data_IF_445844349182
#
_entry.id   IF_445844349182
#
_cell.length_a   1.000
_cell.length_b   1.000
_cell.length_c   1.000
_cell.angle_alpha   90.00
_cell.angle_beta   90.00
_cell.angle_gamma   90.00
#
_symmetry.space_group_name_H-M   'P 1'
#
loop_
_entity.id
_entity.type
_entity.pdbx_description
1 polymer ?
#
# COMPACT_ATOMS: atom_id res chain seq x y z
N UNK A 1 26.84 -6.41 19.66
CA UNK A 1 25.71 -6.12 20.05
C UNK A 1 24.66 -6.79 19.77
N UNK A 2 24.14 -6.85 20.87
CA UNK A 2 23.04 -7.58 20.75
C UNK A 2 21.82 -7.14 19.85
N UNK A 3 21.31 -7.62 18.92
CA UNK A 3 19.93 -6.89 18.52
C UNK A 3 18.97 -7.21 19.11
N UNK A 4 18.43 -6.05 19.78
CA UNK A 4 17.33 -6.06 20.46
C UNK A 4 15.89 -6.04 19.40
N UNK A 5 15.72 -7.13 19.70
CA UNK A 5 13.98 -7.37 19.24
C UNK A 5 12.67 -6.09 19.42
N UNK A 6 12.26 -6.67 18.09
CA UNK A 6 11.89 -4.91 17.45
C UNK A 6 10.26 -5.18 18.50
N UNK A 7 10.03 -4.44 19.44
CA UNK A 7 8.65 -4.12 19.47
C UNK A 7 7.70 -3.93 18.85
N UNK A 8 6.80 -4.58 18.62
CA UNK A 8 5.60 -4.63 17.61
C UNK A 8 4.73 -2.87 17.85
N UNK A 9 3.51 -2.64 16.79
CA UNK A 9 2.69 -2.14 16.92
C UNK A 9 2.01 -2.44 16.33
N UNK A 10 0.52 -2.28 17.47
CA UNK A 10 -0.71 -2.43 17.11
C UNK A 10 -1.20 -2.12 15.85
N UNK A 11 -2.06 -2.95 14.95
CA UNK A 11 -3.03 -2.69 13.57
C UNK A 11 -4.27 -2.69 14.42
N UNK A 12 -4.97 -1.78 14.70
CA UNK A 12 -6.49 -1.60 15.04
C UNK A 12 -7.70 -1.84 14.00
N UNK A 13 -7.09 -0.94 13.20
CA UNK A 13 -7.96 -0.78 12.21
C UNK A 13 -7.62 -1.13 10.39
N UNK A 14 -8.14 -0.91 9.40
CA UNK A 14 -7.61 -1.19 8.02
C UNK A 14 -9.28 -0.78 7.16
N UNK A 15 -8.65 -0.07 6.27
CA UNK A 15 -9.65 0.53 5.21
C UNK A 15 -9.04 0.26 3.82
N UNK A 16 -9.61 -0.12 3.06
CA UNK A 16 -9.37 -0.65 1.51
C UNK A 16 -10.37 0.30 0.31
N UNK A 17 -9.56 0.63 -0.92
CA UNK A 17 -10.38 1.34 -1.80
C UNK A 17 -9.73 0.02 -3.59
N UNK A 18 -10.15 -1.02 -3.79
CA UNK A 18 -9.66 -1.60 -4.84
C UNK A 18 -10.42 -1.72 -5.88
N UNK A 19 -9.92 -2.45 -7.11
CA UNK A 19 -10.98 -3.37 -8.44
C UNK A 19 -12.21 -3.51 -7.78
N UNK A 20 -11.85 -4.51 -6.40
CA UNK A 20 -12.96 -5.15 -5.88
C UNK A 20 -14.25 -4.09 -5.55
N UNK A 21 -13.69 -3.36 -5.43
CA UNK A 21 -14.89 -2.19 -4.30
C UNK A 21 -14.05 -1.67 -3.43
N UNK A 22 -15.13 -1.06 -1.89
CA UNK A 22 -14.49 -0.90 -0.30
C UNK A 22 -14.68 -1.42 0.23
N UNK A 23 -13.37 -1.89 1.05
CA UNK A 23 -13.69 -2.17 2.31
C UNK A 23 -13.40 -3.92 2.35
N UNK A 24 -13.25 -4.12 3.19
CA UNK A 24 -12.32 -5.88 3.63
C UNK A 24 -13.25 -6.72 3.02
N UNK A 25 -14.36 -6.37 3.25
CA UNK A 25 -15.22 -7.77 2.84
C UNK A 25 -15.51 -7.82 1.12
N UNK A 26 -15.19 -6.18 0.47
CA UNK A 26 -15.57 -6.63 -1.01
C UNK A 26 -13.74 -7.47 -1.65
N UNK A 27 -12.83 -6.76 -0.88
CA UNK A 27 -11.65 -7.89 -1.39
C UNK A 27 -11.43 -9.04 -0.70
N UNK A 28 -11.96 -9.61 0.25
CA UNK A 28 -11.81 -10.75 0.45
C UNK A 28 -13.17 -11.60 -0.51
N UNK A 29 -13.65 -11.19 -0.93
CA UNK A 29 -15.26 -11.98 -1.88
C UNK A 29 -14.27 -11.77 -3.27
N UNK A 30 -13.24 -11.18 -3.54
CA UNK A 30 -12.75 -10.99 -4.74
C UNK A 30 -11.55 -11.69 -4.56
N UNK A 31 -10.75 -12.16 -3.47
CA UNK A 31 -9.60 -13.09 -3.34
C UNK A 31 -10.05 -14.36 -3.21
N UNK A 32 -11.60 -14.77 -2.64
CA UNK A 32 -11.92 -16.05 -2.68
C UNK A 32 -12.52 -16.50 -4.13
N UNK A 33 -12.66 -15.63 -5.40
CA UNK A 33 -13.28 -15.80 -6.59
C UNK A 33 -14.42 -16.15 -6.07
N UNK A 34 -15.40 -15.34 -5.52
CA UNK A 34 -16.95 -14.91 -5.36
C UNK A 34 -17.23 -13.99 -6.50
N UNK A 35 -16.29 -12.99 -6.46
CA UNK A 35 -16.66 -12.21 -7.43
C UNK A 35 -15.60 -11.51 -7.93
N UNK A 36 -15.75 -11.13 -9.15
CA UNK A 36 -14.57 -10.70 -10.67
C UNK A 36 -14.08 -9.23 -10.03
N UNK A 37 -12.66 -8.28 -10.75
CA UNK A 37 -12.25 -6.84 -10.17
C UNK A 37 -12.81 -6.54 -11.37
N UNK A 38 -13.35 -5.23 -10.90
CA UNK A 38 -13.84 -4.01 -12.24
C UNK A 38 -12.49 -4.41 -13.20
N UNK A 39 -12.43 -4.84 -14.79
CA UNK A 39 -11.26 -5.03 -15.46
C UNK A 39 -11.86 -4.25 -16.61
N UNK A 40 -10.88 -3.36 -17.59
CA UNK A 40 -11.03 -3.07 -18.71
C UNK A 40 -9.88 -3.87 -19.63
N UNK A 41 -9.93 -4.72 -20.65
CA UNK A 41 -9.52 -5.83 -21.54
C UNK A 41 -8.36 -4.94 -22.52
N UNK A 42 -7.30 -5.26 -22.64
CA UNK A 42 -6.41 -5.37 -23.90
C UNK A 42 -7.45 -4.98 -24.94
N UNK A 43 -6.96 -3.52 -25.51
CA UNK A 43 -7.47 -3.96 -26.77
C UNK A 43 -6.51 -2.93 -28.10
N UNK A 44 -5.97 -3.53 -29.07
CA UNK A 44 -5.19 -3.55 -29.88
C UNK A 44 -5.41 -2.41 -30.70
N UNK A 45 -6.89 -1.54 -30.46
CA UNK A 45 -7.05 -0.31 -31.35
C UNK A 45 -7.39 0.78 -30.39
N UNK A 46 -6.80 0.49 -29.14
CA UNK A 46 -7.78 1.51 -27.85
C UNK A 46 -6.30 2.96 -28.14
N UNK A 47 -6.86 4.19 -28.73
CA UNK A 47 -6.08 5.24 -28.08
C UNK A 47 -5.94 6.00 -27.07
N UNK A 48 -6.52 5.43 -26.10
CA UNK A 48 -6.89 5.92 -24.87
C UNK A 48 -5.97 5.54 -24.08
N UNK A 49 -5.98 4.23 -24.10
CA UNK A 49 -5.12 2.89 -22.85
C UNK A 49 -4.28 2.09 -23.99
N UNK A 50 -2.97 1.84 -23.36
CA UNK A 50 -2.43 0.82 -24.01
C UNK A 50 -2.85 -0.56 -24.28
N UNK A 51 -2.44 -1.45 -25.00
CA UNK A 51 -2.60 -2.80 -25.41
C UNK A 51 -2.73 -3.35 -23.80
N UNK A 52 -2.93 -3.00 -22.99
CA UNK A 52 -2.86 -4.22 -21.25
C UNK A 52 -4.37 -3.86 -20.89
N UNK A 53 -3.98 -5.27 -20.03
CA UNK A 53 -5.69 -5.25 -18.96
C UNK A 53 -5.40 -3.98 -18.36
N UNK A 54 -6.47 -3.02 -17.32
CA UNK A 54 -6.39 -2.44 -16.35
C UNK A 54 -7.14 -2.80 -15.50
N UNK A 55 -7.39 -2.48 -14.18
CA UNK A 55 -8.09 -2.82 -13.04
C UNK A 55 -8.48 -1.46 -12.23
N UNK A 56 -9.62 -1.20 -12.03
CA UNK A 56 -10.11 0.23 -11.92
C UNK A 56 -10.69 0.38 -10.99
N UNK A 57 -10.65 0.92 -9.30
CA UNK A 57 -12.00 1.03 -8.52
C UNK A 57 -13.19 1.47 -9.48
N UNK A 58 -14.11 0.79 -9.09
CA UNK A 58 -15.36 0.92 -9.57
C UNK A 58 -16.08 2.45 -9.28
N UNK A 59 -17.10 3.40 -9.84
CA UNK A 59 -17.28 4.50 -9.95
C UNK A 59 -17.92 4.29 -8.24
N UNK A 60 -17.39 4.80 -7.01
CA UNK A 60 -17.54 5.09 -5.96
C UNK A 60 -17.39 6.56 -5.35
N UNK A 61 -18.72 6.78 -4.70
CA UNK A 61 -18.78 8.50 -5.07
C UNK A 61 -18.54 9.00 -3.31
N UNK A 62 -17.08 9.57 -3.77
CA UNK A 62 -16.27 10.20 -2.19
C UNK A 62 -17.48 10.74 -1.03
N UNK A 63 -18.64 11.22 -2.08
CA UNK A 63 -19.39 12.31 -0.59
C UNK A 63 -19.92 11.00 -0.26
N UNK A 64 -20.33 9.65 0.19
CA UNK A 64 -21.03 8.98 0.72
C UNK A 64 -20.21 8.53 1.75
N UNK A 65 -18.88 8.68 1.65
CA UNK A 65 -18.28 8.27 2.76
C UNK A 65 -17.54 9.22 3.86
N UNK A 66 -17.84 10.50 3.06
CA UNK A 66 -17.14 11.86 3.90
C UNK A 66 -17.78 13.18 3.85
N UNK A 67 -19.08 12.96 3.33
CA UNK A 67 -19.74 13.43 2.94
C UNK A 67 -19.75 14.65 1.73
N UNK A 68 -20.60 15.97 1.76
CA UNK A 68 -20.41 16.62 0.26
C UNK A 68 -19.45 17.40 0.31
N UNK A 69 -19.15 18.47 1.12
CA UNK A 69 -18.58 19.48 1.83
C UNK A 69 -17.56 19.53 1.25
N UNK A 70 -16.62 20.48 0.19
CA UNK A 70 -15.55 20.46 -0.35
C UNK A 70 -15.01 19.26 -1.17
N UNK A 71 -15.82 18.46 -1.43
CA UNK A 71 -15.02 16.96 -1.99
C UNK A 71 -15.09 17.48 -3.77
N UNK A 72 -16.11 18.41 -4.17
CA UNK A 72 -16.01 18.36 -5.53
C UNK A 72 -14.69 19.14 -6.01
N UNK A 73 -13.61 19.32 -5.15
CA UNK A 73 -12.15 20.08 -5.70
C UNK A 73 -11.35 18.77 -5.79
N UNK A 74 -11.35 18.00 -4.58
CA UNK A 74 -10.45 16.77 -4.73
C UNK A 74 -10.11 15.97 -5.82
N UNK A 75 -8.78 15.27 -6.16
CA UNK A 75 -8.76 14.36 -7.02
C UNK A 75 -9.12 13.07 -6.44
N UNK A 76 -8.92 12.01 -7.43
CA UNK A 76 -9.34 10.71 -7.53
C UNK A 76 -8.45 9.73 -6.56
N UNK A 77 -7.31 10.57 -6.47
CA UNK A 77 -6.34 9.83 -5.33
C UNK A 77 -6.38 10.21 -4.26
N UNK A 78 -6.89 11.69 -3.57
CA UNK A 78 -7.49 11.84 -2.48
C UNK A 78 -8.54 10.95 -2.02
N UNK A 79 -9.60 11.02 -2.91
CA UNK A 79 -10.47 10.51 -2.78
C UNK A 79 -10.83 8.86 -2.04
N UNK A 80 -9.59 8.38 -2.86
CA UNK A 80 -8.89 6.35 -2.19
C UNK A 80 -8.88 6.67 -1.12
N UNK A 81 -7.58 7.88 -1.16
CA UNK A 81 -7.17 8.08 0.59
C UNK A 81 -8.58 8.20 1.85
N UNK A 82 -8.97 8.78 1.55
CA UNK A 82 -10.25 9.64 2.09
C UNK A 82 -11.56 8.32 2.51
N UNK A 83 -11.65 7.91 1.51
CA UNK A 83 -12.76 6.30 1.50
C UNK A 83 -11.77 5.48 2.22
N UNK A 84 -10.73 5.14 1.63
CA UNK A 84 -9.65 4.17 2.76
C UNK A 84 -9.66 5.06 4.17
N UNK A 85 -9.31 5.62 4.80
CA UNK A 85 -8.93 6.58 6.05
C UNK A 85 -10.27 6.12 6.85
N UNK A 86 -11.57 6.69 5.94
CA UNK A 86 -12.99 6.22 6.77
C UNK A 86 -13.09 5.21 7.02
N UNK A 87 -13.03 3.91 6.25
CA UNK A 87 -13.49 2.68 6.89
C UNK A 87 -12.03 1.95 7.43
N UNK A 88 -11.12 2.66 7.88
CA UNK A 88 -10.08 2.18 8.83
C UNK A 88 -10.11 2.65 10.17
N UNK A 89 -10.99 4.05 9.97
CA UNK A 89 -11.34 4.46 11.56
C UNK A 89 -13.03 3.94 11.90
N UNK A 90 -13.49 3.43 10.79
CA UNK A 90 -14.71 2.47 10.98
C UNK A 90 -14.36 1.09 12.02
N UNK A 91 -13.06 0.78 11.47
CA UNK A 91 -12.88 -0.57 12.26
C UNK A 91 -11.92 -0.60 13.33
N UNK A 92 -11.17 0.91 13.22
CA UNK A 92 -10.19 0.80 14.42
C UNK A 92 -11.18 0.73 15.28
N UNK A 93 -12.57 1.61 15.62
CA UNK A 93 -13.05 2.26 17.12
C UNK A 93 -12.38 3.18 17.79
N UNK A 94 -13.07 3.46 19.05
CA UNK A 94 -12.14 4.06 20.10
C UNK A 94 -12.48 5.67 20.46
N UNK A 95 -12.20 6.26 21.40
CA UNK A 95 -12.48 7.82 21.11
C UNK A 95 -11.86 8.37 19.93
N UNK A 96 -12.24 9.68 19.25
CA UNK A 96 -11.88 10.49 18.65
C UNK A 96 -11.55 11.74 19.17
N UNK A 97 -10.88 12.05 20.18
CA UNK A 97 -10.81 13.68 20.52
C UNK A 97 -10.14 14.12 20.48
N UNK A 98 -9.84 15.81 20.28
CA UNK A 98 -8.76 16.24 20.38
C UNK A 98 -7.55 16.09 20.58
N UNK A 99 -7.30 15.51 21.84
CA UNK A 99 -5.94 15.13 22.51
C UNK A 99 -5.71 13.90 21.44
N UNK A 100 -6.10 12.62 21.05
CA UNK A 100 -5.68 11.96 20.06
C UNK A 100 -5.44 12.72 19.12
N UNK A 101 -6.06 13.55 18.03
CA UNK A 101 -6.27 14.13 16.80
C UNK A 101 -4.80 14.71 16.71
N UNK A 102 -4.46 15.39 18.00
CA UNK A 102 -3.27 16.11 18.19
C UNK A 102 -2.08 15.82 17.73
N UNK A 103 -1.81 14.13 18.37
CA UNK A 103 -0.85 13.10 18.24
C UNK A 103 -1.15 11.96 17.33
N UNK A 104 -2.12 12.27 16.49
CA UNK A 104 -2.39 11.40 15.09
C UNK A 104 -1.50 12.00 13.58
N UNK A 105 -0.87 11.28 13.28
CA UNK A 105 -0.06 11.39 11.95
C UNK A 105 -0.52 10.55 10.77
N UNK A 106 -0.04 11.11 9.71
CA UNK A 106 -0.15 9.96 8.57
C UNK A 106 0.73 9.93 7.52
N UNK A 107 1.17 8.66 7.36
CA UNK A 107 2.21 8.40 6.54
C UNK A 107 1.24 7.45 5.17
N UNK A 108 1.98 8.22 4.29
CA UNK A 108 1.51 7.63 2.98
C UNK A 108 2.30 7.46 1.89
N UNK A 109 2.25 6.38 1.32
CA UNK A 109 3.17 5.73 0.29
C UNK A 109 2.35 5.89 -1.06
N UNK A 110 3.56 6.79 -1.94
CA UNK A 110 3.24 7.14 -3.26
C UNK A 110 4.12 7.91 -3.97
N UNK A 111 5.04 6.78 -4.87
CA UNK A 111 6.24 7.92 -5.78
C UNK A 111 5.62 8.84 -6.77
N UNK A 112 4.39 8.79 -7.43
CA UNK A 112 4.42 9.70 -8.61
C UNK A 112 3.07 10.70 -7.90
N UNK A 113 1.94 10.32 -7.34
CA UNK A 113 0.84 11.36 -6.77
C UNK A 113 0.22 10.86 -8.58
N UNK A 114 -0.66 12.20 -8.10
CA UNK A 114 -1.75 12.08 -9.29
C UNK A 114 -1.27 13.34 -10.82
N UNK A 115 -0.81 11.70 -11.32
CA UNK A 115 0.09 12.34 -12.59
C UNK A 115 -0.79 12.87 -13.54
N UNK A 116 -2.12 12.86 -13.50
CA UNK A 116 -3.25 13.30 -14.03
C UNK A 116 -3.48 14.70 -13.56
N UNK A 117 -3.37 14.98 -12.39
CA UNK A 117 -3.55 16.19 -12.21
C UNK A 117 -2.43 16.79 -12.45
N UNK A 118 -1.12 16.29 -12.55
CA UNK A 118 0.44 16.97 -12.94
C UNK A 118 -0.51 17.21 -14.04
N UNK A 119 -0.67 16.46 -14.87
CA UNK A 119 -1.23 16.89 -16.35
C UNK A 119 -2.25 17.59 -16.84
N UNK A 120 -3.02 17.48 -16.00
CA UNK A 120 -4.09 18.98 -16.21
C UNK A 120 -3.92 20.35 -15.75
N UNK A 121 -2.98 20.09 -14.63
CA UNK A 121 -2.14 21.41 -14.36
C UNK A 121 -1.46 21.96 -15.44
N UNK A 122 -0.51 21.52 -16.02
CA UNK A 122 0.44 21.54 -16.83
C UNK A 122 -0.32 21.97 -18.70
N UNK A 123 -1.28 21.22 -18.60
CA UNK A 123 -2.22 21.30 -19.79
C UNK A 123 -3.14 22.67 -19.54
N UNK A 124 -3.70 23.44 -18.55
CA UNK A 124 -4.15 24.71 -18.26
C UNK A 124 -2.93 25.46 -18.25
N UNK A 125 -1.61 25.29 -18.43
CA UNK A 125 -0.84 26.55 -18.68
C UNK A 125 0.06 26.57 -19.39
N UNK A 126 0.23 25.38 -20.75
CA UNK A 126 0.39 25.58 -21.84
C UNK A 126 -0.25 25.33 -22.37
N UNK A 127 -1.44 24.82 -23.13
CA UNK A 127 -2.50 25.18 -23.82
C UNK A 127 -3.55 26.49 -23.63
N UNK A 128 -3.24 27.45 -24.69
CA UNK A 128 -3.82 28.57 -24.45
C UNK A 128 -5.81 28.70 -24.95
N UNK A 129 -5.82 27.46 -25.21
CA UNK A 129 -7.50 27.05 -25.22
C UNK A 129 -7.86 26.98 -23.96
N UNK A 130 -7.29 26.08 -22.84
CA UNK A 130 -7.54 26.17 -21.50
C UNK A 130 -7.65 26.90 -20.68
N UNK A 131 -6.54 27.62 -20.89
CA UNK A 131 -6.20 28.64 -19.88
C UNK A 131 -5.92 28.43 -18.68
N UNK A 132 -4.92 29.44 -17.86
CA UNK A 132 -4.24 29.00 -16.37
C UNK A 132 -5.27 29.19 -15.39
N UNK A 133 -5.53 27.45 -14.64
CA UNK A 133 -6.50 27.41 -13.58
C UNK A 133 -5.63 26.82 -12.26
N UNK A 134 -5.41 27.84 -11.46
CA UNK A 134 -4.99 28.09 -10.39
C UNK A 134 -5.01 26.93 -9.29
N UNK A 135 -6.31 26.62 -9.32
CA UNK A 135 -7.20 25.93 -8.30
C UNK A 135 -6.68 24.23 -8.52
N UNK A 136 -6.19 24.03 -9.81
CA UNK A 136 -5.54 22.54 -10.01
C UNK A 136 -4.31 22.01 -8.98
N UNK A 137 -3.44 22.83 -9.20
CA UNK A 137 -2.37 23.23 -8.17
C UNK A 137 -1.64 22.48 -7.17
N UNK A 138 -2.89 22.17 -5.95
CA UNK A 138 -3.17 21.40 -4.81
C UNK A 138 -2.63 20.60 -4.80
N UNK A 139 -3.66 19.69 -5.88
CA UNK A 139 -3.87 18.61 -6.33
C UNK A 139 -2.36 17.69 -6.74
N UNK A 140 -1.65 18.51 -7.19
CA UNK A 140 -0.54 18.22 -8.33
C UNK A 140 0.51 18.01 -7.46
N UNK A 141 0.64 18.16 -6.00
CA UNK A 141 1.66 17.78 -5.27
C UNK A 141 1.77 17.01 -4.57
N UNK A 142 2.98 16.31 -4.62
CA UNK A 142 2.54 14.53 -4.34
C UNK A 142 2.50 14.30 -2.65
N UNK A 143 2.36 15.20 -1.75
CA UNK A 143 2.08 15.11 -0.43
C UNK A 143 0.32 15.47 -0.50
N UNK A 144 -0.50 15.54 -1.40
CA UNK A 144 -1.38 16.53 -1.96
C UNK A 144 -2.74 15.53 -0.65
N UNK A 145 -2.84 14.32 -0.91
CA UNK A 145 -3.51 13.10 -0.24
C UNK A 145 -2.86 12.59 1.36
N UNK A 146 -2.10 12.98 1.50
CA UNK A 146 -1.26 12.51 3.13
C UNK A 146 -2.05 14.17 4.00
N UNK A 147 -2.12 15.07 3.40
CA UNK A 147 -2.12 16.26 3.18
C UNK A 147 -3.85 16.74 3.98
N UNK A 148 -4.64 16.27 2.61
CA UNK A 148 -6.07 16.24 2.69
C UNK A 148 -6.46 15.15 3.51
N UNK A 149 -6.11 14.02 3.96
CA UNK A 149 -6.06 13.16 4.89
C UNK A 149 -6.20 13.70 6.31
N UNK A 150 -5.04 14.47 6.83
CA UNK A 150 -5.03 15.33 7.66
C UNK A 150 -6.09 16.53 8.05
N UNK A 151 -5.92 17.36 6.75
CA UNK A 151 -7.05 18.51 6.88
C UNK A 151 -8.85 17.62 7.13
N UNK A 152 -8.96 16.75 6.59
CA UNK A 152 -10.28 16.37 6.62
C UNK A 152 -10.68 15.69 7.99
N UNK A 153 -9.75 15.09 9.19
CA UNK A 153 -9.93 14.75 10.37
C UNK A 153 -9.46 15.06 10.93
N UNK A 154 -8.73 16.45 11.19
CA UNK A 154 -8.12 17.44 11.63
C UNK A 154 -7.04 16.86 12.61
N UNK A 155 -6.44 15.89 11.58
CA UNK A 155 -5.17 15.49 12.83
C UNK A 155 -3.98 16.23 12.43
N UNK A 156 -3.03 16.23 13.35
CA UNK A 156 -2.03 17.44 13.77
C UNK A 156 -0.82 16.79 14.13
N UNK A 157 -0.22 15.62 13.87
CA UNK A 157 0.75 14.45 14.28
C UNK A 157 1.63 14.52 13.19
N UNK A 158 2.43 13.76 12.84
CA UNK A 158 3.53 13.55 12.01
C UNK A 158 2.78 13.80 10.42
N UNK A 159 2.87 14.15 9.39
CA UNK A 159 2.41 14.15 8.01
C UNK A 159 3.50 13.83 7.16
N UNK A 160 3.84 12.78 6.39
CA UNK A 160 4.25 12.33 5.61
C UNK A 160 4.42 11.53 4.46
N UNK A 161 4.80 11.73 3.43
CA UNK A 161 4.69 11.06 1.65
C UNK A 161 5.95 10.66 1.48
N UNK A 162 5.95 9.27 1.18
CA UNK A 162 7.32 8.61 0.98
C UNK A 162 7.46 7.69 -0.52
N UNK A 163 8.00 8.14 -1.09
CA UNK A 163 8.01 7.94 -2.68
C UNK A 163 9.54 6.82 -2.78
N UNK A 164 9.34 5.19 -2.79
CA UNK A 164 10.24 4.27 -3.30
C UNK A 164 9.60 3.55 -4.07
N UNK A 165 9.38 3.61 -5.24
CA UNK A 165 8.57 2.60 -6.01
C UNK A 165 7.30 1.90 -5.62
N UNK A 166 7.83 0.11 -5.87
CA UNK A 166 6.88 -0.41 -5.34
C UNK A 166 7.07 -0.66 -3.56
N UNK A 167 8.13 -0.11 -3.10
CA UNK A 167 8.49 -0.45 -1.88
C UNK A 167 8.15 1.01 -1.03
N UNK A 168 7.20 1.95 -1.82
CA UNK A 168 6.68 3.02 -0.80
C UNK A 168 5.85 2.56 0.22
N UNK A 169 5.07 2.28 -0.07
CA UNK A 169 3.88 1.83 1.79
C UNK A 169 5.13 1.22 2.69
N UNK A 170 5.79 0.35 1.95
CA UNK A 170 6.47 -0.51 3.26
C UNK A 170 7.32 0.96 3.83
N UNK A 171 8.01 1.82 3.15
CA UNK A 171 8.80 2.72 3.65
C UNK A 171 7.57 3.56 4.41
N UNK A 172 6.40 4.00 4.08
CA UNK A 172 5.47 4.24 5.25
C UNK A 172 5.34 4.03 5.67
N UNK A 173 5.12 2.55 6.08
CA UNK A 173 5.06 1.70 7.48
C UNK A 173 6.10 1.60 8.34
N UNK A 174 7.20 1.71 7.66
CA UNK A 174 8.81 1.49 8.86
C UNK A 174 8.49 2.83 9.41
N UNK A 175 8.23 4.10 8.67
CA UNK A 175 8.13 5.41 9.09
C UNK A 175 7.00 5.53 10.61
N UNK A 176 6.01 5.47 10.07
CA UNK A 176 4.86 5.49 11.30
C UNK A 176 5.29 4.27 12.23
N UNK A 177 5.79 3.17 12.22
CA UNK A 177 6.38 2.31 13.27
C UNK A 177 7.43 3.33 13.73
N UNK A 178 8.57 3.97 13.33
CA UNK A 178 9.42 4.76 13.69
C UNK A 178 8.35 5.78 14.93
N UNK A 179 8.11 6.71 14.16
CA UNK A 179 7.37 7.73 14.55
C UNK A 179 7.16 7.33 15.96
N UNK A 180 5.38 6.13 16.27
CA UNK A 180 5.24 5.48 17.32
C UNK A 180 6.33 5.27 17.99
N UNK A 181 7.22 4.73 17.50
CA UNK A 181 7.94 3.74 19.09
C UNK A 181 9.19 4.83 19.15
N UNK A 182 9.22 6.10 18.50
CA UNK A 182 10.22 7.84 19.45
C UNK A 182 9.50 8.18 20.24
N UNK A 183 7.89 8.16 20.27
CA UNK A 183 7.02 9.11 20.62
C UNK A 183 6.67 10.19 19.85
N UNK A 184 6.75 10.37 18.80
CA UNK A 184 6.55 11.53 18.09
C UNK A 184 4.95 11.07 17.40
N UNK A 185 4.27 10.29 17.47
CA UNK A 185 2.78 10.36 17.34
C UNK A 185 2.14 8.69 18.56
N UNK A 186 0.93 8.78 18.52
CA UNK A 186 0.16 7.54 19.33
C UNK A 186 -0.22 6.80 18.34
N UNK A 187 -0.66 7.19 17.10
CA UNK A 187 -1.64 6.95 16.28
C UNK A 187 -1.34 7.44 14.76
N UNK A 188 -0.93 6.68 14.19
CA UNK A 188 -0.58 6.89 12.63
C UNK A 188 -1.35 6.09 11.67
N UNK A 189 -2.38 6.78 10.93
CA UNK A 189 -2.74 5.78 9.48
C UNK A 189 -1.38 6.41 8.50
N UNK A 190 -1.33 4.76 8.11
CA UNK A 190 -0.16 4.34 7.67
C UNK A 190 -0.77 3.56 6.26
N UNK A 191 -0.28 3.76 5.29
CA UNK A 191 -0.82 3.08 4.04
C UNK A 191 -0.20 3.45 2.22
N UNK A 192 -0.95 3.11 1.52
CA UNK A 192 0.05 3.77 0.27
C UNK A 192 -1.42 4.10 -0.80
N UNK A 193 -1.36 4.53 -1.73
CA UNK A 193 -2.48 5.02 -2.90
C UNK A 193 -1.72 4.90 -4.21
N UNK A 194 -2.23 4.20 -5.42
CA UNK A 194 -2.28 4.82 -6.81
C UNK A 194 -3.29 4.73 -7.22
N UNK A 195 -3.39 6.20 -8.64
CA UNK A 195 -4.03 6.21 -9.33
C UNK A 195 -3.85 5.63 -10.39
N UNK A 196 -4.75 5.28 -11.40
CA UNK A 196 -4.20 4.89 -12.78
C UNK A 196 -4.89 5.76 -13.74
N UNK A 197 -3.95 6.28 -14.45
CA UNK A 197 -4.86 7.33 -15.85
C UNK A 197 -4.32 6.99 -17.17
N UNK A 198 -4.77 7.27 -17.54
CA UNK A 198 -3.97 7.03 -19.55
C UNK A 198 -2.60 7.88 -19.55
N UNK A 199 -2.62 8.15 -19.01
CA UNK A 199 -0.32 8.77 -19.13
C UNK A 199 0.06 8.09 -17.97
N UNK A 200 -0.68 7.28 -16.99
CA UNK A 200 0.18 6.07 -16.04
C UNK A 200 0.40 4.83 -17.04
N UNK A 201 -0.52 4.90 -17.51
CA UNK A 201 -0.96 3.13 -18.20
C UNK A 201 0.45 3.35 -19.60
N UNK A 202 0.28 4.52 -20.50
CA UNK A 202 1.09 4.46 -21.52
C UNK A 202 2.55 4.40 -20.84
N UNK A 203 2.71 5.58 -19.81
CA UNK A 203 4.43 5.39 -19.45
C UNK A 203 5.04 4.08 -18.54
N UNK A 204 4.20 3.69 -18.04
CA UNK A 204 4.15 2.02 -18.01
C UNK A 204 4.07 1.14 -19.07
N UNK A 205 3.70 1.11 -19.64
CA UNK A 205 3.76 0.07 -21.45
C UNK A 205 5.31 0.91 -22.02
N UNK A 206 5.27 2.15 -21.88
CA UNK A 206 6.62 2.54 -23.08
C UNK A 206 7.70 2.28 -22.30
N UNK A 207 7.79 1.57 -20.99
CA UNK A 207 9.36 1.88 -20.09
C UNK A 207 9.61 0.77 -20.69
N UNK A 208 9.50 -0.59 -20.93
CA UNK A 208 9.64 -1.42 -21.85
C UNK A 208 9.65 -2.66 -20.63
N UNK A 209 9.41 -2.56 -19.14
CA UNK A 209 9.92 -3.36 -18.43
C UNK A 209 8.69 -3.68 -17.99
N UNK A 210 7.43 -3.72 -18.48
CA UNK A 210 6.37 -4.42 -18.37
C UNK A 210 5.83 -5.91 -19.53
N UNK A 211 5.52 -7.00 -19.16
CA UNK A 211 5.34 -8.30 -19.94
C UNK A 211 4.05 -7.98 -20.65
N UNK A 212 3.93 -8.56 -21.67
CA UNK A 212 2.51 -8.32 -22.74
C UNK A 212 1.13 -8.43 -21.71
N UNK A 213 1.55 -9.25 -21.20
CA UNK A 213 -0.39 -10.30 -19.99
C UNK A 213 0.12 -9.41 -19.04
N UNK A 214 1.08 -8.11 -18.59
CA UNK A 214 0.91 -7.29 -17.47
C UNK A 214 -0.66 -6.69 -17.24
N UNK A 215 -0.52 -6.42 -15.92
CA UNK A 215 -2.38 -5.90 -15.38
C UNK A 215 -1.52 -4.90 -14.68
N UNK A 216 -2.91 -3.52 -15.15
CA UNK A 216 -2.26 -2.61 -13.93
C UNK A 216 -3.34 -2.34 -13.52
N UNK A 217 -3.04 -2.07 -11.88
CA UNK A 217 -3.95 -2.01 -10.91
C UNK A 217 -3.87 -0.16 -10.40
N UNK A 218 -5.19 0.11 -9.48
CA UNK A 218 -5.57 1.48 -8.80
C UNK A 218 -6.32 0.83 -7.24
N UNK A 219 -5.54 2.27 -6.65
CA UNK A 219 -6.34 1.91 -5.80
C UNK A 219 -5.75 2.71 -4.27
N UNK A 220 -5.82 2.31 -2.89
CA UNK A 220 -5.84 2.89 -1.57
C UNK A 220 -6.21 1.54 -0.44
N UNK A 221 -4.79 1.41 0.03
CA UNK A 221 -5.40 0.66 1.21
C UNK A 221 -4.24 1.66 2.54
N UNK A 222 -5.21 1.93 3.61
CA UNK A 222 -4.95 2.60 4.48
C UNK A 222 -4.95 1.14 6.37
N UNK A 223 -4.01 1.81 6.79
CA UNK A 223 -4.42 0.58 8.35
C UNK A 223 -4.06 2.15 9.35
N UNK A 224 -4.67 1.62 10.53
CA UNK A 224 -4.34 2.36 11.80
C UNK A 224 -3.04 1.61 12.66
N UNK A 225 -2.12 2.35 12.54
CA UNK A 225 -1.14 1.76 13.55
C UNK A 225 -0.92 2.56 14.90
N UNK A 226 -0.90 2.01 15.95
CA UNK A 226 -1.06 2.24 16.86
C UNK A 226 -0.02 1.86 18.26
N UNK A 227 0.38 2.67 19.28
CA UNK A 227 1.09 2.20 20.44
C UNK A 227 0.46 1.14 21.06
N UNK A 228 1.25 0.02 21.78
CA UNK A 228 -0.07 -0.99 22.02
C UNK A 228 -0.75 -0.94 23.52
N UNK A 229 0.33 0.27 23.83
CA UNK A 229 0.08 0.46 25.53
C UNK A 229 -1.64 1.42 25.69
N UNK A 230 -1.66 2.02 24.25
CA UNK A 230 -3.12 2.69 24.04
C UNK A 230 -4.05 2.24 23.46
N UNK A 231 -4.06 1.07 23.13
CA UNK A 231 -4.75 0.02 22.61
C UNK A 231 -6.09 0.00 23.72
N UNK A 232 -5.90 -0.29 24.64
CA UNK A 232 -7.12 -1.15 25.83
C UNK A 232 -7.35 -2.10 25.20
N UNK A 233 -8.61 -2.57 25.77
CA UNK A 233 -9.72 -3.43 25.08
C UNK A 233 -9.89 -3.90 23.61
N UNK A 234 -9.73 -2.84 22.72
CA UNK A 234 -10.02 -2.77 21.32
C UNK A 234 -9.45 -3.66 20.66
N UNK A 235 -10.22 -4.13 19.46
CA UNK A 235 -9.91 -5.28 18.95
C UNK A 235 -8.75 -5.04 17.82
N UNK A 236 -7.26 -5.81 17.83
CA UNK A 236 -6.32 -5.65 17.15
C UNK A 236 -6.64 -6.79 16.34
N UNK A 237 -5.75 -6.18 14.87
CA UNK A 237 -6.38 -6.99 13.77
C UNK A 237 -5.05 -7.84 13.42
N UNK A 238 -4.07 -6.81 13.49
CA UNK A 238 -2.63 -7.80 13.74
C UNK A 238 -1.40 -6.60 14.06
N UNK A 239 -0.45 -7.50 14.38
CA UNK A 239 0.58 -6.79 14.70
C UNK A 239 2.06 -6.43 14.08
N UNK A 240 2.00 -4.94 13.49
CA UNK A 240 3.40 -5.03 12.77
C UNK A 240 4.86 -5.37 13.47
N UNK A 241 5.14 -6.12 13.36
CA UNK A 241 6.32 -6.33 14.47
C UNK A 241 7.70 -5.93 13.31
N UNK A 242 7.97 -5.29 12.66
CA UNK A 242 9.02 -5.02 11.50
C UNK A 242 8.48 -4.65 10.26
N UNK A 243 9.07 -3.26 9.81
CA UNK A 243 9.13 -3.10 8.32
C UNK A 243 10.83 -3.01 7.77
N UNK A 244 11.19 -3.43 6.81
CA UNK A 244 12.64 -3.25 6.33
C UNK A 244 12.46 -2.84 4.77
N UNK A 245 13.43 -2.03 4.45
CA UNK A 245 13.65 -1.49 3.04
C UNK A 245 15.13 -1.38 2.65
N UNK A 246 15.26 -2.20 1.61
CA UNK A 246 16.77 -1.90 0.75
C UNK A 246 17.00 -1.29 -0.45
N UNK A 247 17.74 -1.16 -0.86
CA UNK A 247 18.14 -0.63 -2.43
C UNK A 247 19.36 -1.77 -2.79
N UNK A 248 19.44 -2.48 -3.98
CA UNK A 248 20.11 -3.56 -4.44
C UNK A 248 20.53 -2.94 -5.95
N UNK A 249 21.46 -2.87 -6.66
CA UNK A 249 21.83 -2.47 -7.90
C UNK A 249 21.41 -2.75 -8.54
N UNK A 250 20.33 -3.43 -9.94
CA UNK A 250 20.10 -4.42 -10.74
C UNK A 250 21.71 -4.64 -11.52
N UNK A 251 22.27 -3.78 -11.81
CA UNK A 251 23.39 -3.80 -12.66
C UNK A 251 24.95 -4.25 -11.63
N UNK A 252 24.53 -4.46 -10.92
CA UNK A 252 25.24 -5.29 -10.01
C UNK A 252 25.93 -6.35 -9.94
N UNK A 253 25.93 -7.27 -10.58
CA UNK A 253 26.13 -8.74 -10.83
C UNK A 253 26.95 -9.39 -9.36
N UNK A 254 27.46 -8.69 -8.58
CA UNK A 254 27.96 -8.93 -6.80
C UNK A 254 26.94 -9.72 -6.38
N UNK A 255 25.55 -8.86 -5.84
CA UNK A 255 24.07 -8.78 -5.13
C UNK A 255 23.18 -8.27 -6.16
N UNK A 256 22.50 -9.81 -6.40
CA UNK A 256 21.49 -9.49 -7.63
C UNK A 256 20.48 -8.95 -6.29
N UNK A 257 19.12 -8.71 -7.43
CA UNK A 257 17.80 -8.15 -6.20
C UNK A 257 17.55 -9.36 -5.89
N UNK A 258 17.77 -10.58 -5.65
CA UNK A 258 17.10 -11.55 -5.00
C UNK A 258 18.19 -11.97 -4.03
N UNK A 259 19.21 -12.02 -4.24
CA UNK A 259 20.34 -11.60 -3.11
C UNK A 259 19.86 -10.73 -1.81
N UNK A 260 19.38 -9.23 -2.24
CA UNK A 260 19.16 -9.01 -1.55
C UNK A 260 17.93 -8.74 -0.66
N UNK A 261 16.74 -9.12 -1.59
CA UNK A 261 15.40 -9.64 -0.64
C UNK A 261 15.98 -10.53 0.51
N UNK A 262 16.66 -11.68 -0.47
CA UNK A 262 16.99 -12.64 1.30
C UNK A 262 17.32 -12.04 1.92
N UNK A 263 18.80 -11.32 2.36
CA UNK A 263 19.14 -10.48 3.04
C UNK A 263 18.05 -9.34 4.06
N UNK A 264 17.23 -8.87 3.07
CA UNK A 264 16.09 -7.94 4.05
C UNK A 264 15.25 -8.63 4.59
N UNK A 265 14.79 -9.71 4.28
CA UNK A 265 14.04 -10.43 4.86
C UNK A 265 14.80 -11.61 6.04
N UNK A 266 15.67 -11.71 5.72
CA UNK A 266 16.57 -12.79 7.10
C UNK A 266 17.15 -11.38 8.14
N UNK A 267 17.14 -9.90 7.91
CA UNK A 267 17.44 -9.38 8.98
C UNK A 267 16.35 -8.60 8.92
N UNK A 268 15.00 -8.98 8.43
CA UNK A 268 13.75 -8.40 9.65
C UNK A 268 13.08 -9.72 9.73
N UNK A 269 13.60 -11.15 10.10
CA UNK A 269 13.14 -12.16 10.99
C UNK A 269 13.87 -12.16 12.07
N UNK A 270 15.27 -11.80 11.93
CA UNK A 270 16.33 -11.62 12.92
C UNK A 270 15.90 -10.47 13.75
N UNK A 271 15.28 -9.19 13.54
CA UNK A 271 15.08 -8.09 14.34
C UNK A 271 13.90 -8.48 14.95
N UNK A 272 12.96 -9.59 14.44
CA UNK A 272 11.89 -9.38 15.35
C UNK A 272 11.59 -11.02 16.07
N UNK A 273 12.71 -11.40 16.10
CA UNK A 273 13.23 -12.80 16.80
C UNK A 273 12.64 -13.81 16.55
N UNK A 274 12.45 -13.64 14.96
CA UNK A 274 12.09 -14.90 14.48
C UNK A 274 12.77 -15.76 13.28
N UNK A 275 12.43 -17.22 13.23
CA UNK A 275 13.51 -17.78 12.36
C UNK A 275 12.60 -18.19 10.69
N UNK A 276 13.04 -18.56 9.60
CA UNK A 276 12.50 -19.11 8.56
C UNK A 276 11.15 -19.77 8.51
N UNK A 277 11.11 -20.86 9.77
CA UNK A 277 10.02 -21.69 9.81
C UNK A 277 9.02 -20.85 10.73
N UNK A 278 9.32 -20.03 11.45
CA UNK A 278 8.02 -19.31 12.04
C UNK A 278 6.97 -18.64 11.12
N UNK A 279 7.21 -18.23 9.56
CA UNK A 279 6.08 -17.85 8.60
C UNK A 279 5.85 -18.61 7.88
N UNK A 280 4.37 -18.41 8.19
CA UNK A 280 2.92 -19.69 7.67
C UNK A 280 2.60 -19.10 6.43
N UNK A 281 2.60 -17.72 6.08
CA UNK A 281 2.24 -17.25 4.70
C UNK A 281 3.11 -16.07 4.07
N UNK A 282 3.44 -15.85 2.81
CA UNK A 282 3.63 -14.67 1.98
C UNK A 282 2.85 -14.28 1.22
N UNK A 283 2.67 -12.75 1.31
CA UNK A 283 2.57 -11.75 0.33
C UNK A 283 3.21 -11.74 -0.45
N UNK A 284 3.18 -12.09 -1.93
CA UNK A 284 4.10 -11.96 -3.21
C UNK A 284 3.95 -10.63 -3.70
N UNK A 285 4.54 -9.56 -3.88
CA UNK A 285 4.51 -8.66 -4.05
C UNK A 285 4.95 -8.17 -5.69
N UNK A 286 5.48 -8.69 -6.43
CA UNK A 286 5.75 -9.00 -8.22
C UNK A 286 4.79 -9.08 -8.32
N UNK A 287 4.85 -8.14 -9.33
CA UNK A 287 3.59 -8.21 -10.79
C UNK A 287 4.05 -7.25 -11.88
N UNK A 288 3.14 -8.20 -12.83
CA UNK A 288 3.93 -7.32 -14.34
C UNK A 288 5.47 -7.01 -14.93
N UNK A 289 6.15 -6.85 -14.25
CA UNK A 289 7.15 -6.91 -14.74
C UNK A 289 8.23 -7.81 -15.16
N UNK A 290 9.45 -7.86 -15.90
CA UNK A 290 9.39 -9.32 -16.72
C UNK A 290 10.53 -9.39 -15.83
N UNK A 291 10.64 -10.65 -14.90
CA UNK A 291 11.25 -11.42 -14.55
C UNK A 291 10.94 -11.52 -12.82
N UNK A 292 10.58 -10.34 -12.78
CA UNK A 292 10.69 -10.31 -11.22
C UNK A 292 9.78 -10.90 -10.31
N UNK A 293 8.53 -11.94 -10.95
CA UNK A 293 8.20 -12.97 -9.96
C UNK A 293 8.96 -13.96 -9.77
N UNK A 294 9.76 -14.34 -10.70
CA UNK A 294 11.29 -15.08 -10.27
C UNK A 294 12.35 -15.00 -9.24
N UNK A 295 12.67 -13.36 -9.54
CA UNK A 295 13.29 -12.65 -8.68
C UNK A 295 12.47 -12.86 -6.61
N UNK A 296 11.79 -12.59 -6.91
CA UNK A 296 11.00 -12.70 -5.64
C UNK A 296 10.98 -13.75 -4.74
N UNK A 297 10.33 -14.99 -5.41
CA UNK A 297 10.76 -16.14 -5.12
C UNK A 297 12.16 -16.95 -5.34
N UNK A 298 12.75 -16.66 -5.82
CA UNK A 298 14.43 -17.05 -5.73
C UNK A 298 14.77 -16.43 -4.57
N UNK A 299 14.51 -15.14 -4.70
CA UNK A 299 14.95 -14.19 -3.23
C UNK A 299 14.15 -15.10 -1.58
N UNK A 300 13.13 -14.94 -1.83
CA UNK A 300 12.06 -15.98 -0.94
C UNK A 300 13.12 -17.15 -0.59
N UNK A 301 13.35 -17.94 -1.29
CA UNK A 301 13.81 -19.69 -0.95
C UNK A 301 15.20 -19.64 -0.46
N UNK A 302 15.98 -18.34 -1.04
CA UNK A 302 16.80 -18.08 -0.01
C UNK A 302 16.99 -17.91 0.95
N UNK A 303 16.08 -17.06 1.70
CA UNK A 303 15.75 -16.47 2.92
C UNK A 303 15.24 -17.67 3.91
N UNK A 304 14.53 -18.31 3.37
CA UNK A 304 13.13 -18.93 3.76
C UNK A 304 13.56 -20.87 3.88
N UNK A 305 14.50 -20.97 2.78
CA UNK A 305 14.93 -22.30 2.73
C UNK A 305 13.69 -22.72 1.84
N UNK A 306 12.42 -23.07 2.05
CA UNK A 306 11.28 -23.34 1.92
C UNK A 306 10.17 -22.11 1.56
N UNK A 307 9.18 -22.70 0.44
CA UNK A 307 8.41 -21.11 0.15
C UNK A 307 7.04 -21.36 0.46
N UNK A 308 6.84 -20.97 1.57
CA UNK A 308 5.69 -21.53 2.69
C UNK A 308 4.29 -21.11 1.59
N UNK A 309 3.27 -21.51 2.28
CA UNK A 309 1.90 -20.66 1.29
C UNK A 309 1.57 -19.44 0.73
N UNK A 310 1.31 -19.05 -0.03
CA UNK A 310 1.63 -17.79 -0.64
C UNK A 310 0.16 -17.07 -1.14
N UNK A 311 -0.11 -16.30 -1.11
CA UNK A 311 -0.95 -14.98 -1.64
C UNK A 311 -0.41 -14.04 -2.97
N UNK A 312 -0.91 -13.92 -4.17
CA UNK A 312 -0.60 -12.86 -4.83
C UNK A 312 -1.98 -12.07 -5.06
N UNK A 313 -1.71 -11.07 -4.47
CA UNK A 313 -2.59 -10.14 -4.35
C UNK A 313 -2.81 -8.95 -5.55
N UNK A 314 -1.87 -9.17 -6.22
CA UNK A 314 -1.82 -8.70 -7.99
C UNK A 314 -2.48 -9.23 -9.01
N UNK A 315 -2.43 -10.77 -8.71
CA UNK A 315 -3.71 -11.77 -9.14
C UNK A 315 -4.43 -11.39 -9.41
N UNK A 316 -5.16 -10.41 -8.50
CA UNK A 316 -6.96 -10.56 -8.53
C UNK A 316 -6.88 -8.74 -8.74
N UNK A 317 -5.87 -7.64 -8.23
CA UNK A 317 -6.32 -6.36 -8.22
C UNK A 317 -5.55 -5.92 -9.54
N UNK A 318 -4.15 -6.64 -10.10
CA UNK A 318 -3.56 -5.79 -10.79
C UNK A 318 -1.89 -5.52 -9.82
N UNK A 319 -1.03 -4.67 -10.62
CA UNK A 319 0.18 -4.17 -9.93
C UNK A 319 -0.51 -2.50 -9.61
N UNK A 320 -0.40 -2.38 -8.52
CA UNK A 320 -1.29 -1.43 -7.75
C UNK A 320 0.19 -0.41 -7.32
N UNK A 321 1.38 -0.67 -7.98
CA UNK A 321 2.51 0.03 -7.44
C UNK A 321 2.58 0.60 -6.40
N UNK A 322 2.95 2.00 -5.78
CA UNK A 322 3.48 2.40 -4.81
C UNK A 322 2.65 2.00 -3.31
N UNK A 323 1.35 1.62 -3.68
CA UNK A 323 0.30 0.74 -3.53
C UNK A 323 0.09 -0.26 -2.68
N UNK A 324 1.00 -1.16 -3.22
CA UNK A 324 0.76 -3.19 -3.71
C UNK A 324 0.80 -3.71 -2.34
N UNK A 325 2.73 -3.00 -1.45
CA UNK A 325 2.32 -3.23 -0.07
C UNK A 325 1.13 -3.62 1.32
N UNK A 326 0.46 -2.27 0.93
CA UNK A 326 -0.66 -1.64 1.71
C UNK A 326 -1.82 -2.62 1.15
N UNK A 327 -2.03 -2.69 0.13
CA UNK A 327 -2.86 -3.58 -0.14
C UNK A 327 -2.64 -4.89 0.19
N UNK A 328 -1.38 -5.54 -0.11
CA UNK A 328 -1.19 -7.20 0.49
C UNK A 328 -1.28 -7.55 2.24
N UNK A 329 -1.12 -5.88 2.76
CA UNK A 329 -1.48 -6.09 4.73
C UNK A 329 -2.83 -6.31 4.51
N UNK A 330 -3.67 -5.31 3.62
CA UNK A 330 -5.53 -5.31 3.21
C UNK A 330 -5.81 -6.75 3.40
N UNK A 331 -5.17 -7.45 2.29
CA UNK A 331 -5.50 -8.79 1.71
C UNK A 331 -5.21 -9.74 2.55
N UNK A 332 -3.89 -9.52 3.36
CA UNK A 332 -3.96 -10.75 4.54
C UNK A 332 -4.74 -10.16 5.64
N UNK A 333 -5.42 -9.06 5.95
CA UNK A 333 -6.00 -8.87 7.16
C UNK A 333 -7.82 -9.35 6.61
N UNK A 334 -7.83 -9.77 5.48
CA UNK A 334 -9.27 -9.78 4.64
C UNK A 334 -9.15 -11.33 5.32
N UNK A 335 -8.46 -12.34 4.47
CA UNK A 335 -8.00 -13.62 4.73
C UNK A 335 -7.86 -13.66 6.25
N UNK A 336 -7.40 -13.13 7.41
CA UNK A 336 -7.48 -13.61 8.29
C UNK A 336 -8.88 -13.15 9.22
N UNK A 337 -9.98 -12.52 8.37
CA UNK A 337 -10.84 -11.53 9.19
C UNK A 337 -12.19 -13.13 9.44
N UNK A 338 -12.33 -14.20 8.61
CA UNK A 338 -13.40 -14.91 9.28
C UNK A 338 -12.84 -16.60 10.19
N UNK A 339 -11.54 -16.66 10.60
CA UNK A 339 -11.07 -17.28 11.06
C UNK A 339 -10.64 -18.58 9.94
N UNK A 340 -11.06 -18.33 8.96
CA UNK A 340 -10.85 -19.91 7.74
C UNK A 340 -9.30 -20.42 7.74
N UNK A 341 -8.78 -19.76 7.84
CA UNK A 341 -7.59 -19.71 8.36
C UNK A 341 -6.71 -20.09 9.69
N UNK A 342 -6.77 -20.57 10.33
CA UNK A 342 -6.27 -20.78 11.70
C UNK A 342 -5.33 -20.82 12.33
N UNK A 343 -4.43 -21.40 11.10
CA UNK A 343 -3.23 -22.08 11.63
C UNK A 343 -1.79 -20.86 11.28
N UNK A 344 -2.60 -19.97 10.39
CA UNK A 344 -1.78 -19.04 9.77
C UNK A 344 -1.42 -17.79 10.97
N UNK A 345 -0.18 -17.59 11.80
CA UNK A 345 0.04 -16.81 12.19
C UNK A 345 1.25 -15.55 12.00
N UNK A 346 1.78 -15.59 11.68
CA UNK A 346 2.94 -14.69 10.33
C UNK A 346 2.77 -14.58 9.61
N UNK A 347 2.69 -13.70 8.97
CA UNK A 347 2.47 -13.18 7.49
C UNK A 347 3.87 -12.13 6.96
N UNK A 348 4.77 -12.85 5.94
CA UNK A 348 5.68 -11.91 5.48
C UNK A 348 4.91 -10.91 4.08
N UNK A 349 5.00 -10.24 4.13
CA UNK A 349 4.93 -9.30 3.10
C UNK A 349 6.15 -8.63 2.64
N UNK A 350 6.28 -8.74 0.82
CA UNK A 350 6.95 -8.26 0.21
C UNK A 350 7.01 -7.27 -1.05
N UNK A 351 7.77 -6.75 -1.21
CA UNK A 351 7.69 -5.94 -2.24
C UNK A 351 9.04 -5.47 -3.18
N UNK A 352 9.38 -5.44 -4.02
CA UNK A 352 10.29 -5.19 -5.04
C UNK A 352 10.12 -4.68 -6.20
N UNK A 353 10.72 -3.72 -6.73
CA UNK A 353 11.03 -2.61 -8.20
C UNK A 353 11.95 -3.05 -9.25
N UNK A 354 11.71 -2.92 -10.50
CA UNK A 354 12.42 -3.22 -11.28
C UNK A 354 14.26 -2.51 -11.01
N UNK A 355 13.83 -1.21 -10.44
CA UNK A 355 14.96 -0.37 -10.32
C UNK A 355 16.12 -0.47 -9.00
N UNK A 356 15.68 -1.60 -8.27
CA UNK A 356 16.53 -2.24 -7.27
C UNK A 356 15.96 -1.75 -6.00
N UNK A 357 14.78 -1.23 -5.66
CA UNK A 357 14.41 -1.42 -4.55
C UNK A 357 13.36 -2.52 -3.85
N UNK A 358 13.39 -2.55 -2.39
CA UNK A 358 13.34 -3.43 -2.02
C UNK A 358 12.65 -3.38 -0.60
N UNK A 359 11.63 -4.12 -0.46
CA UNK A 359 10.98 -4.25 1.17
C UNK A 359 10.32 -5.26 1.52
N UNK A 360 10.50 -5.43 2.97
CA UNK A 360 9.16 -6.37 3.66
C UNK A 360 8.78 -5.49 4.55
N UNK A 361 7.79 -6.47 4.92
CA UNK A 361 7.17 -6.31 6.77
C UNK A 361 6.25 -7.48 7.17
N UNK A 362 6.37 -7.71 8.18
CA UNK A 362 5.81 -8.61 8.91
C UNK A 362 4.53 -8.17 9.95
N UNK A 363 3.75 -9.09 9.51
CA UNK A 363 2.10 -9.15 10.27
C UNK A 363 1.72 -10.27 11.39
N UNK A 364 1.56 -10.55 12.60
CA UNK A 364 1.31 -11.30 13.42
C UNK A 364 -0.31 -11.35 13.69
N UNK A 365 -0.72 -12.16 13.94
CA UNK A 365 -2.20 -12.63 14.49
C UNK A 365 -2.24 -12.40 15.99
N UNK A 366 -2.66 -11.55 16.48
CA UNK A 366 -2.63 -11.54 17.97
C UNK A 366 -2.55 -12.56 18.47
N UNK A 367 -2.27 -12.79 19.87
CA UNK A 367 -3.02 -14.16 20.62
C UNK A 367 -4.19 -13.75 21.32
N UNK A 368 -5.00 -14.99 21.27
CA UNK A 368 -6.41 -14.90 22.07
C UNK A 368 -6.09 -14.62 23.28
#
# INVERSE_FOLDING_TARGET
MTTSVLDPVAITGCGVVSPAGAGLAALRALLDGETKPNETPPAEDAEVLPPLAVRIVPDIRLADYVGRKGTRRLDRMIGFGLIATRLALDTAGGADDDALRARTGVALGTTTGSVRSVYELADSIFNPEVGYVPSRFPNSVMNSCAGQIAVWNAFQGVNSTLANGHASSVSALRYARNAIRFGHASRVFVGGVEELSPQVAWGWHKSGTLTQDAVLGEGCAMLVAEDPAQVGDRQVLAELLGAEVGYFDPRNRRVTPARGLAQTVTRLLERSGLTAGDVDLVSLGAAGQHGARTVEEYGLRLALGELPTSLRVSDALGDCYSASGAMQAAAVLARWSDGSHPAERHALVTSLGADGSVGCFLLRRPTA
#
